data_IF_745754417668
#
_entry.id   IF_745754417668
#
_cell.length_a   1.000
_cell.length_b   1.000
_cell.length_c   1.000
_cell.angle_alpha   90.00
_cell.angle_beta   90.00
_cell.angle_gamma   90.00
#
_symmetry.space_group_name_H-M   'P 1'
#
loop_
_entity.id
_entity.type
_entity.pdbx_description
1 polymer ?
#
# COMPACT_ATOMS: atom_id res chain seq x y z
N UNK A 1 4.27 -2.25 26.81
CA UNK A 1 4.98 -2.73 25.48
C UNK A 1 5.02 -1.01 24.50
N UNK A 2 5.94 -1.09 24.01
CA UNK A 2 6.43 -0.40 22.83
C UNK A 2 6.82 -0.95 21.44
N UNK A 3 5.92 -0.47 20.73
CA UNK A 3 6.17 -0.80 19.00
C UNK A 3 7.31 0.21 18.09
N UNK A 4 8.01 -0.20 17.16
CA UNK A 4 8.55 0.35 16.64
C UNK A 4 9.11 -0.10 14.88
N UNK A 5 8.86 0.18 14.20
CA UNK A 5 8.16 1.54 13.67
C UNK A 5 6.53 1.64 14.76
N UNK A 6 5.78 2.73 14.54
CA UNK A 6 4.75 2.72 15.28
C UNK A 6 3.58 3.19 13.97
N UNK A 7 4.10 3.12 12.90
CA UNK A 7 3.12 2.89 11.86
C UNK A 7 3.50 1.54 10.37
N UNK A 8 3.19 1.15 9.47
CA UNK A 8 2.90 0.59 8.39
C UNK A 8 2.67 1.18 7.23
N UNK A 9 3.33 1.05 6.26
CA UNK A 9 2.38 1.10 5.06
C UNK A 9 0.83 0.39 4.69
N UNK A 10 -0.29 1.16 3.79
CA UNK A 10 -0.95 -0.09 3.29
C UNK A 10 -0.80 -1.03 2.69
N UNK A 11 0.09 -1.29 2.29
CA UNK A 11 0.74 -2.63 1.65
C UNK A 11 1.31 -4.07 2.87
N UNK A 12 1.45 -2.89 3.88
CA UNK A 12 2.25 -4.05 5.41
C UNK A 12 3.57 -4.53 4.84
N UNK A 13 4.14 -5.36 5.08
CA UNK A 13 5.02 -6.29 4.85
C UNK A 13 6.80 -5.52 5.57
N UNK A 14 6.27 -5.04 6.40
CA UNK A 14 7.50 -4.32 7.10
C UNK A 14 7.50 -4.64 8.27
N UNK A 15 8.84 -5.09 9.21
CA UNK A 15 9.38 -5.79 10.61
C UNK A 15 8.92 -4.59 11.62
N UNK A 16 7.82 -5.02 12.09
CA UNK A 16 7.64 -4.50 13.50
C UNK A 16 7.85 -5.11 14.46
N UNK A 17 9.11 -4.19 15.41
CA UNK A 17 9.56 -4.73 16.81
C UNK A 17 8.58 -4.27 17.89
N UNK A 18 8.49 -5.27 19.04
CA UNK A 18 7.68 -4.98 19.92
C UNK A 18 8.50 -5.42 21.18
N UNK A 19 8.67 -3.93 21.73
CA UNK A 19 9.57 -4.28 22.92
C UNK A 19 9.00 -4.23 24.34
N UNK A 20 8.74 -5.29 24.93
CA UNK A 20 8.15 -5.78 26.12
C UNK A 20 8.38 -4.73 27.82
N UNK A 21 7.77 -4.15 28.09
CA UNK A 21 8.12 -3.60 29.17
C UNK A 21 7.68 -4.76 30.39
N UNK A 22 9.19 -4.63 31.36
CA UNK A 22 8.51 -5.67 32.62
C UNK A 22 7.55 -6.45 32.98
N UNK A 23 6.43 -5.47 33.41
CA UNK A 23 5.06 -6.11 33.73
C UNK A 23 4.51 -7.01 32.49
N UNK A 24 5.11 -7.06 31.22
CA UNK A 24 4.60 -7.96 29.90
C UNK A 24 5.09 -8.60 29.70
N UNK A 25 6.47 -8.87 30.59
CA UNK A 25 7.47 -10.40 30.79
C UNK A 25 6.84 -11.41 31.01
N UNK A 26 6.55 -12.63 30.26
CA UNK A 26 6.28 -13.75 30.67
C UNK A 26 6.78 -14.80 30.91
N UNK A 27 6.89 -16.23 31.08
CA UNK A 27 7.44 -17.36 31.30
C UNK A 27 7.79 -18.03 29.72
N UNK A 28 8.87 -18.88 29.53
CA UNK A 28 9.01 -18.90 28.09
C UNK A 28 8.34 -19.96 26.95
N UNK A 29 7.19 -20.62 27.76
CA UNK A 29 6.31 -21.23 27.29
C UNK A 29 5.19 -20.43 26.52
N UNK A 30 4.91 -19.40 26.56
CA UNK A 30 4.32 -18.56 25.81
C UNK A 30 4.52 -18.40 24.88
N UNK A 31 3.23 -18.23 23.84
CA UNK A 31 3.28 -17.63 22.71
C UNK A 31 2.20 -15.98 22.17
N UNK A 32 3.42 -15.30 21.45
CA UNK A 32 2.95 -14.39 21.80
C UNK A 32 2.14 -13.87 20.50
N UNK A 33 1.04 -13.02 19.85
CA UNK A 33 0.33 -12.41 19.26
C UNK A 33 -0.18 -11.21 19.05
N UNK A 34 0.04 -10.66 18.26
CA UNK A 34 -0.31 -9.04 17.70
C UNK A 34 -1.72 -8.83 16.86
N UNK A 35 -2.93 -8.35 17.73
CA UNK A 35 -3.82 -8.39 17.22
C UNK A 35 -4.24 -6.47 16.50
N UNK A 36 -4.29 -6.22 15.27
CA UNK A 36 -4.50 -5.07 14.64
C UNK A 36 -5.93 -4.52 14.67
N UNK A 37 -6.70 -3.69 15.45
CA UNK A 37 -8.14 -4.03 15.05
C UNK A 37 -8.24 -2.23 14.54
N UNK A 38 -8.64 -2.62 13.49
CA UNK A 38 -8.97 -1.15 12.69
C UNK A 38 -10.62 -0.80 12.61
N UNK A 39 -11.26 0.05 11.59
CA UNK A 39 -12.60 0.51 11.58
C UNK A 39 -13.22 -0.78 10.84
N UNK A 40 -12.63 -1.20 10.00
CA UNK A 40 -12.87 -2.19 8.97
C UNK A 40 -12.56 -3.58 8.99
N UNK A 41 -11.10 -3.93 9.24
CA UNK A 41 -10.52 -5.22 9.52
C UNK A 41 -9.95 -5.10 11.31
N UNK A 42 -9.67 -6.58 11.37
CA UNK A 42 -9.16 -6.97 12.19
C UNK A 42 -8.05 -8.16 11.76
N UNK A 43 -6.77 -7.89 12.01
CA UNK A 43 -5.86 -8.74 12.10
C UNK A 43 -5.12 -9.45 12.85
N UNK A 44 -4.59 -10.26 12.80
CA UNK A 44 -4.48 -11.28 14.13
C UNK A 44 -2.84 -11.75 13.24
N UNK A 45 -1.47 -11.54 13.68
CA UNK A 45 -0.02 -12.25 13.26
C UNK A 45 0.76 -12.93 14.35
N UNK A 46 1.15 -13.66 13.92
CA UNK A 46 2.24 -14.39 15.00
C UNK A 46 3.36 -13.77 15.26
N UNK A 47 3.94 -13.33 16.22
CA UNK A 47 5.20 -13.26 16.69
C UNK A 47 6.12 -14.31 16.78
N UNK A 48 7.79 -13.47 16.33
CA UNK A 48 8.91 -14.11 16.88
C UNK A 48 9.44 -13.63 17.74
N UNK A 49 9.87 -14.33 19.08
CA UNK A 49 10.69 -13.82 20.13
C UNK A 49 12.04 -14.28 19.22
N UNK A 50 12.89 -12.24 19.68
CA UNK A 50 14.44 -12.47 19.07
C UNK A 50 15.42 -12.15 20.42
N UNK A 51 14.44 -11.93 21.35
CA UNK A 51 15.79 -11.86 22.81
C UNK A 51 14.61 -12.18 23.90
N UNK A 52 14.76 -12.14 25.22
CA UNK A 52 14.08 -12.14 26.48
C UNK A 52 12.97 -11.28 26.40
N UNK A 53 13.45 -9.71 25.91
CA UNK A 53 11.79 -8.69 25.60
C UNK A 53 11.73 -7.80 24.71
N UNK A 54 11.96 -8.64 23.40
CA UNK A 54 11.98 -8.44 22.19
C UNK A 54 11.16 -9.47 21.30
N UNK A 55 10.04 -8.95 20.69
CA UNK A 55 9.62 -9.93 19.90
C UNK A 55 9.84 -8.73 18.12
N UNK A 56 9.47 -10.02 17.30
CA UNK A 56 9.45 -9.00 16.09
C UNK A 56 7.91 -9.67 14.88
N UNK A 57 7.57 -9.38 14.16
CA UNK A 57 6.27 -9.68 13.56
C UNK A 57 6.26 -8.59 12.40
N UNK A 58 5.54 -9.11 11.06
CA UNK A 58 5.62 -8.41 9.59
C UNK A 58 3.97 -8.03 9.91
N UNK A 59 4.52 -6.39 9.46
CA UNK A 59 2.36 -6.00 9.79
C UNK A 59 1.43 -6.08 8.79
N UNK A 60 0.42 -6.76 8.74
CA UNK A 60 -0.57 -6.96 7.69
C UNK A 60 -0.43 -5.60 6.71
N UNK A 61 -1.17 -6.06 5.39
CA UNK A 61 -2.03 -5.31 4.71
C UNK A 61 -3.09 -5.22 4.90
N UNK A 62 -3.27 -3.56 5.08
CA UNK A 62 -4.49 -2.72 5.36
C UNK A 62 -5.12 -1.98 4.29
N UNK A 63 -6.62 -1.66 4.31
CA UNK A 63 -7.70 -1.53 3.21
C UNK A 63 -7.20 0.20 3.65
N UNK A 64 -7.50 0.97 4.30
CA UNK A 64 -7.48 2.38 4.69
C UNK A 64 -6.24 3.19 5.72
N UNK A 65 -6.19 4.43 5.41
CA UNK A 65 -5.49 5.01 6.47
C UNK A 65 -5.86 5.59 7.58
N UNK A 66 -5.52 4.54 8.61
CA UNK A 66 -6.44 4.70 10.11
C UNK A 66 -5.14 4.54 11.38
N UNK A 67 -5.42 4.86 12.60
CA UNK A 67 -4.79 4.62 13.81
C UNK A 67 -5.69 3.61 14.14
N UNK A 68 -4.94 2.29 14.46
CA UNK A 68 -6.24 1.24 15.40
C UNK A 68 -5.19 1.02 16.43
N UNK A 69 -5.93 0.33 16.94
CA UNK A 69 -5.46 -0.50 18.39
C UNK A 69 -4.84 -1.48 18.13
N UNK A 70 -3.41 -1.85 18.84
CA UNK A 70 -2.48 -2.97 18.85
C UNK A 70 -3.12 -3.78 19.98
N UNK A 71 -3.28 -4.94 19.70
CA UNK A 71 -3.27 -5.68 21.48
C UNK A 71 -2.14 -6.76 21.07
N UNK A 72 -1.32 -7.04 22.23
CA UNK A 72 -0.29 -8.35 22.44
C UNK A 72 -1.17 -8.80 23.40
N UNK A 73 -1.08 -9.89 22.62
CA UNK A 73 -2.28 -11.38 23.37
C UNK A 73 -1.01 -12.32 23.79
N UNK A 74 -1.07 -12.75 25.13
CA UNK A 74 -0.28 -13.81 25.34
C UNK A 74 -0.88 -15.25 25.58
N UNK A 75 -0.55 -16.45 24.67
CA UNK A 75 -1.25 -17.83 24.62
C UNK A 75 -0.66 -18.84 25.04
N UNK A 76 -0.38 -19.70 26.25
CA UNK A 76 -0.43 -20.93 26.75
C UNK A 76 -1.13 -21.89 27.07
N UNK A 77 -0.15 -23.37 26.77
CA UNK A 77 -1.33 -24.45 26.58
C UNK A 77 -1.87 -24.87 27.90
N UNK A 78 -3.22 -24.83 27.22
CA UNK A 78 -4.46 -25.38 28.76
C UNK A 78 -5.13 -24.45 29.23
N UNK A 79 -4.45 -22.58 28.80
CA UNK A 79 -4.99 -21.68 29.67
C UNK A 79 -5.31 -20.36 28.54
N UNK A 80 -6.42 -20.08 28.89
CA UNK A 80 -7.59 -18.99 28.00
C UNK A 80 -6.21 -17.71 27.47
N UNK A 81 -6.47 -17.13 26.56
CA UNK A 81 -5.57 -15.88 25.95
C UNK A 81 -6.10 -14.83 26.83
N UNK A 82 -4.94 -14.39 27.03
CA UNK A 82 -5.17 -13.23 27.65
C UNK A 82 -4.48 -11.49 26.79
N UNK A 83 -5.07 -10.40 27.25
CA UNK A 83 -4.24 -9.38 26.09
C UNK A 83 -3.24 -8.60 27.82
N UNK A 84 -1.93 -8.90 27.31
CA UNK A 84 -1.10 -8.25 28.40
C UNK A 84 -0.98 -6.70 28.44
N UNK A 85 -1.20 -6.19 26.78
CA UNK A 85 -0.54 -4.81 26.95
C UNK A 85 -1.26 -4.33 25.34
N UNK A 86 -1.93 -3.28 25.28
CA UNK A 86 -2.35 -2.43 24.54
C UNK A 86 -1.37 -1.43 23.74
N UNK A 87 -1.13 -0.67 22.44
CA UNK A 87 -0.96 0.56 21.98
C UNK A 87 -1.36 0.74 20.81
N UNK A 88 -1.65 2.37 19.95
CA UNK A 88 -1.86 2.66 18.84
C UNK A 88 -0.82 2.56 18.00
N UNK A 89 -0.96 2.43 16.45
CA UNK A 89 -0.37 1.90 15.42
C UNK A 89 -0.97 3.16 14.01
N UNK A 90 0.05 3.45 13.22
CA UNK A 90 -0.88 3.89 12.45
C UNK A 90 -0.53 3.34 11.10
N UNK A 91 -2.05 2.79 10.44
CA UNK A 91 -1.98 2.63 8.33
C UNK A 91 -1.36 3.45 7.81
N UNK A 92 -0.46 3.98 6.84
CA UNK A 92 -0.06 5.46 6.42
C UNK A 92 -0.43 4.85 4.81
N UNK A 93 -0.73 6.29 3.83
CA UNK A 93 -0.09 6.18 2.54
C UNK A 93 1.28 6.74 2.09
N UNK A 94 2.17 6.10 1.90
CA UNK A 94 3.61 6.15 1.76
C UNK A 94 3.97 7.00 0.26
N UNK A 95 5.18 7.32 0.03
CA UNK A 95 5.48 7.87 -1.36
C UNK A 95 5.49 6.47 -2.29
N UNK A 96 5.66 5.56 -1.86
CA UNK A 96 5.58 4.14 -2.58
C UNK A 96 4.15 4.08 -3.35
N UNK A 97 3.53 4.25 -2.54
CA UNK A 97 1.58 3.74 -2.72
C UNK A 97 1.24 5.14 -3.89
N UNK A 98 1.58 6.29 -3.13
CA UNK A 98 1.73 7.43 -4.23
C UNK A 98 1.94 6.75 -5.12
N UNK A 99 3.74 6.83 -5.51
CA UNK A 99 4.04 6.17 -7.16
C UNK A 99 3.38 5.17 -7.58
N UNK A 100 2.99 3.86 -6.88
CA UNK A 100 1.66 3.07 -7.32
C UNK A 100 0.75 3.15 -8.04
N UNK A 101 0.08 4.04 -7.09
CA UNK A 101 -1.13 4.89 -7.89
C UNK A 101 -1.21 5.36 -8.78
N UNK A 102 -0.05 6.93 -9.27
CA UNK A 102 0.67 7.24 -10.28
C UNK A 102 0.54 6.12 -11.43
N UNK A 103 1.40 5.41 -11.26
CA UNK A 103 1.83 4.24 -12.51
C UNK A 103 0.61 3.84 -13.02
N UNK A 104 -0.46 3.22 -12.03
CA UNK A 104 -1.37 2.90 -12.17
C UNK A 104 -2.52 3.41 -13.21
N UNK A 105 -2.48 4.83 -12.66
CA UNK A 105 -3.54 5.64 -13.45
C UNK A 105 -2.68 6.39 -15.05
N UNK A 106 -1.55 5.76 -15.02
CA UNK A 106 -0.40 6.52 -15.99
C UNK A 106 -0.09 4.98 -17.71
N UNK A 107 -1.07 4.00 -16.79
CA UNK A 107 -0.78 2.68 -17.25
C UNK A 107 -1.73 2.94 -19.49
N UNK A 108 -0.83 2.98 -20.24
CA UNK A 108 -1.88 3.29 -21.64
C UNK A 108 -1.66 4.87 -21.77
N UNK A 109 -0.91 5.56 -20.71
CA UNK A 109 -1.13 6.85 -21.35
C UNK A 109 0.02 7.44 -22.24
N UNK A 110 0.20 7.58 -23.54
CA UNK A 110 1.52 7.58 -24.36
C UNK A 110 2.26 8.63 -24.07
N UNK A 111 1.38 9.82 -23.27
CA UNK A 111 1.70 11.25 -22.92
C UNK A 111 2.95 11.30 -21.64
N UNK A 112 2.19 10.33 -20.97
CA UNK A 112 2.95 10.12 -19.79
C UNK A 112 4.55 8.85 -20.03
N UNK A 113 4.06 8.27 -20.87
CA UNK A 113 5.27 7.81 -21.39
C UNK A 113 6.41 8.60 -22.28
N UNK A 114 5.93 9.73 -23.01
CA UNK A 114 6.75 10.76 -23.43
C UNK A 114 7.40 11.59 -22.25
N UNK A 115 7.06 11.33 -21.07
CA UNK A 115 7.48 12.52 -19.61
C UNK A 115 8.17 11.40 -19.12
N UNK A 116 8.92 10.31 -19.37
CA UNK A 116 8.99 9.08 -18.93
C UNK A 116 10.76 9.04 -19.09
N UNK A 117 11.04 9.63 -20.72
CA UNK A 117 12.54 9.48 -21.08
C UNK A 117 12.89 10.71 -20.69
N UNK A 118 11.95 12.08 -20.03
CA UNK A 118 12.79 12.90 -19.28
C UNK A 118 13.74 12.29 -17.78
N UNK A 119 12.95 11.21 -17.60
CA UNK A 119 13.58 11.12 -15.66
C UNK A 119 15.03 10.63 -15.99
N UNK A 120 15.59 9.83 -16.85
CA UNK A 120 16.48 9.02 -17.32
C UNK A 120 17.62 9.64 -16.93
N UNK A 121 17.60 11.33 -17.16
CA UNK A 121 18.56 12.81 -16.71
C UNK A 121 18.75 13.19 -15.66
N UNK A 122 17.71 13.02 -14.76
CA UNK A 122 17.60 13.09 -12.99
C UNK A 122 17.77 11.76 -12.22
N UNK A 123 17.91 10.85 -12.45
CA UNK A 123 18.13 9.73 -11.81
C UNK A 123 19.01 9.48 -10.48
N UNK A 124 18.54 9.35 -9.19
CA UNK A 124 18.83 9.55 -7.68
C UNK A 124 20.19 8.22 -8.03
N UNK A 125 21.59 8.42 -6.91
CA UNK A 125 21.96 7.05 -6.73
C UNK A 125 21.41 6.19 -6.71
N UNK A 126 22.63 5.14 -7.24
CA UNK A 126 22.09 3.43 -7.58
C UNK A 126 21.03 2.44 -6.33
N UNK A 127 21.81 2.57 -5.24
CA UNK A 127 21.66 2.36 -4.17
C UNK A 127 20.19 2.28 -3.71
N UNK A 128 19.88 3.50 -3.95
CA UNK A 128 17.70 3.52 -3.22
C UNK A 128 17.05 2.85 -3.68
N UNK A 129 17.35 2.84 -5.39
CA UNK A 129 16.07 2.23 -6.25
C UNK A 129 16.04 1.18 -6.28
N UNK A 130 16.19 0.03 -6.32
CA UNK A 130 15.95 -1.19 -5.77
C UNK A 130 14.99 -1.43 -4.84
N UNK A 131 15.45 -0.71 -3.51
CA UNK A 131 14.39 -0.70 -2.32
C UNK A 131 13.52 0.26 -2.98
N UNK A 132 13.26 1.09 -3.26
CA UNK A 132 12.38 1.81 -3.97
C UNK A 132 11.42 0.70 -4.85
N UNK A 133 11.90 0.22 -5.59
CA UNK A 133 11.08 -0.64 -6.79
C UNK A 133 10.21 -1.93 -5.76
N UNK A 134 11.15 -2.33 -4.71
CA UNK A 134 10.25 -3.50 -4.14
C UNK A 134 9.25 -2.70 -3.59
N UNK A 135 9.45 -1.73 -3.14
CA UNK A 135 8.09 -1.06 -2.28
C UNK A 135 7.24 -0.93 -3.58
N UNK A 136 7.32 -0.30 -4.16
CA UNK A 136 6.51 0.35 -5.45
C UNK A 136 5.69 -0.42 -5.94
N UNK A 137 6.68 -1.48 -5.96
CA UNK A 137 6.13 -3.21 -6.62
C UNK A 137 5.06 -3.64 -5.61
N UNK A 138 5.24 -3.99 -4.48
CA UNK A 138 3.77 -4.56 -3.12
C UNK A 138 3.02 -3.63 -3.42
N UNK A 139 3.19 -2.16 -3.15
CA UNK A 139 1.81 -1.38 -3.24
C UNK A 139 0.77 -1.23 -4.40
N UNK A 140 1.79 -1.69 -5.35
CA UNK A 140 0.82 -2.09 -6.29
C UNK A 140 -0.05 -3.34 -6.46
N UNK A 141 0.79 -4.61 -5.93
CA UNK A 141 0.00 -5.60 -5.65
C UNK A 141 -1.27 -5.16 -4.50
N UNK A 142 -1.09 -4.11 -3.95
CA UNK A 142 -2.05 -4.17 -3.13
C UNK A 142 -3.19 -3.26 -3.46
N UNK A 143 -3.45 -2.54 -4.84
CA UNK A 143 -4.14 -1.49 -5.16
C UNK A 143 -5.31 -2.01 -5.48
N UNK A 144 -6.70 -1.47 -5.40
CA UNK A 144 -7.79 -2.27 -5.61
C UNK A 144 -8.00 -1.34 -7.26
N UNK A 145 -7.06 -2.30 -8.09
CA UNK A 145 -7.43 -1.76 -9.64
C UNK A 145 -8.60 -2.44 -9.59
N UNK A 146 -9.38 -1.37 -10.88
CA UNK A 146 -10.12 -2.47 -11.78
C UNK A 146 -10.47 -3.51 -12.61
N UNK A 147 -11.42 -4.21 -12.75
CA UNK A 147 -11.33 -5.78 -13.33
C UNK A 147 -10.19 -5.27 -15.05
N UNK A 148 -10.99 -4.29 -15.87
CA UNK A 148 -10.35 -4.01 -17.07
C UNK A 148 -8.92 -3.15 -16.90
N UNK A 149 -8.40 -3.45 -15.70
CA UNK A 149 -6.93 -2.47 -15.60
C UNK A 149 -6.19 -3.19 -16.41
N UNK A 150 -5.49 -2.56 -17.51
CA UNK A 150 -4.19 -3.09 -18.28
C UNK A 150 -3.03 -2.57 -18.21
N UNK A 151 -1.72 -3.17 -18.68
CA UNK A 151 -0.93 -2.04 -18.74
C UNK A 151 -0.75 -0.92 -19.88
N UNK A 152 -1.32 -1.70 -20.81
CA UNK A 152 -1.96 -1.12 -22.39
C UNK A 152 -2.97 -0.05 -22.23
N UNK A 153 -3.71 0.37 -21.39
CA UNK A 153 -4.94 1.08 -21.20
C UNK A 153 -5.72 0.41 -21.62
N UNK A 154 -7.29 0.92 -20.96
CA UNK A 154 -8.48 0.37 -21.43
C UNK A 154 -8.50 0.83 -23.19
N UNK A 155 -8.47 -0.04 -24.09
CA UNK A 155 -8.86 0.57 -25.35
C UNK A 155 -9.83 1.54 -25.50
N UNK A 156 -9.82 2.66 -25.36
CA UNK A 156 -10.95 3.86 -25.97
C UNK A 156 -11.50 2.66 -27.45
N UNK A 157 -11.79 1.58 -28.11
CA UNK A 157 -12.84 1.59 -28.61
C UNK A 157 -13.97 2.58 -29.04
N UNK A 158 -13.34 3.73 -29.08
CA UNK A 158 -14.90 4.73 -29.65
C UNK A 158 -14.25 5.16 -30.85
N UNK A 159 -14.44 4.20 -31.60
CA UNK A 159 -14.32 4.20 -33.08
C UNK A 159 -15.41 4.99 -33.66
N UNK A 160 -14.84 6.62 -34.04
CA UNK A 160 -15.46 7.24 -35.03
C UNK A 160 -17.32 8.10 -34.63
N UNK A 161 -16.76 8.75 -33.91
CA UNK A 161 -18.05 9.94 -34.40
C UNK A 161 -16.95 11.34 -35.38
N UNK A 162 -16.63 11.22 -35.86
CA UNK A 162 -16.23 12.56 -36.87
C UNK A 162 -17.56 13.03 -37.38
N UNK A 163 -18.22 13.39 -36.60
CA UNK A 163 -19.03 14.97 -36.47
C UNK A 163 -17.96 16.05 -37.59
N UNK A 164 -17.50 15.60 -38.42
CA UNK A 164 -17.01 17.39 -39.32
C UNK A 164 -18.56 18.00 -39.26
N UNK A 165 -18.76 19.48 -38.91
CA UNK A 165 -19.34 20.12 -39.49
C UNK A 165 -19.12 20.36 -40.90
N UNK A 166 -19.81 19.72 -42.31
CA UNK A 166 -19.81 20.16 -43.50
C UNK A 166 -20.13 21.64 -43.26
N UNK A 167 -19.07 22.93 -43.50
CA UNK A 167 -19.18 24.24 -43.81
C UNK A 167 -19.60 23.82 -44.84
N UNK A 168 -21.27 24.18 -45.58
CA UNK A 168 -21.63 24.41 -46.53
C UNK A 168 -21.48 26.17 -47.32
N UNK A 169 -20.44 26.34 -48.01
CA UNK A 169 -20.31 27.82 -48.64
C UNK A 169 -21.41 27.55 -49.49
N UNK A 170 -22.09 28.85 -48.63
CA UNK A 170 -23.54 28.87 -49.91
C UNK A 170 -22.89 30.57 -50.67
N UNK A 171 -22.05 30.11 -52.09
CA UNK A 171 -21.92 31.36 -52.76
C UNK A 171 -23.09 31.05 -53.95
N UNK A 172 -23.82 31.83 -54.03
CA UNK A 172 -25.12 32.23 -54.75
C UNK A 172 -24.19 33.46 -55.89
N UNK A 173 -24.22 32.69 -56.75
CA UNK A 173 -23.91 33.02 -58.07
C UNK A 173 -25.11 33.72 -59.18
N UNK A 174 -25.19 34.86 -59.11
CA UNK A 174 -26.01 35.78 -60.09
C UNK A 174 -25.52 35.30 -60.84
N UNK A 175 -26.74 36.04 -62.32
CA UNK A 175 -26.92 35.88 -63.54
C UNK A 175 -27.65 34.30 -64.30
N UNK A 176 -28.65 35.13 -64.93
CA UNK A 176 -28.61 36.00 -65.93
C UNK A 176 -29.97 37.31 -65.71
#
# INVERSE_FOLDING_TARGET
MKLNPQQAPLYGDCVVTVLLAEEDKVEDDVVFYLVFSGSTLHHCTSTRKVSADTLETIAPGHDCCETVRVQLCASKDGLPVFVVAEQDFRFVQDEAYDAAQFLAASAGNQQALNFTRFLDRSGPPSGDVNSLDEKVALAFRHLKLPAEWNVLGTDQTSHGKNNTPRTQTHLGRLRS
#
